data_IF_349884050122
#
_entry.id   IF_349884050122
#
_cell.length_a   1.000
_cell.length_b   1.000
_cell.length_c   1.000
_cell.angle_alpha   90.00
_cell.angle_beta   90.00
_cell.angle_gamma   90.00
#
_symmetry.space_group_name_H-M   'P 1'
#
loop_
_entity.id
_entity.type
_entity.pdbx_description
1 polymer ?
#
# COMPACT_ATOMS: atom_id res chain seq x y z
N UNK A 1 -1.91 9.80 -23.18
CA UNK A 1 -1.70 10.01 -21.77
C UNK A 1 -2.11 8.98 -21.33
N UNK A 2 -1.18 7.82 -20.44
CA UNK A 2 -0.63 7.12 -19.61
C UNK A 2 -2.27 6.74 -19.03
N UNK A 3 -3.00 5.84 -19.00
CA UNK A 3 -4.17 5.69 -18.23
C UNK A 3 -4.28 4.99 -17.04
N UNK A 4 -4.79 5.77 -16.22
CA UNK A 4 -4.70 4.65 -14.97
C UNK A 4 -6.10 3.81 -15.10
N UNK A 5 -6.55 3.02 -14.01
CA UNK A 5 -7.71 1.78 -14.47
C UNK A 5 -8.74 2.24 -12.78
N UNK A 6 -9.38 3.73 -13.43
CA UNK A 6 -10.31 4.19 -12.46
C UNK A 6 -11.31 3.73 -11.64
N UNK A 7 -12.14 3.04 -12.80
CA UNK A 7 -12.66 1.39 -12.82
C UNK A 7 -12.68 0.82 -11.65
N UNK A 8 -11.36 0.29 -11.50
CA UNK A 8 -11.18 -0.84 -10.84
C UNK A 8 -11.26 -0.40 -9.31
N UNK A 9 -10.68 0.99 -8.72
CA UNK A 9 -10.95 1.98 -7.82
C UNK A 9 -12.17 1.64 -6.76
N UNK A 10 -12.36 1.02 -5.99
CA UNK A 10 -13.48 0.80 -4.81
C UNK A 10 -13.96 2.58 -4.68
N UNK A 11 -14.04 3.47 -5.39
CA UNK A 11 -14.66 4.31 -5.18
C UNK A 11 -16.50 4.67 -4.89
N UNK A 12 -16.76 5.47 -4.40
CA UNK A 12 -18.33 5.94 -4.36
C UNK A 12 -18.74 6.51 -5.93
N UNK A 13 -19.88 7.10 -6.11
CA UNK A 13 -20.19 8.15 -7.24
C UNK A 13 -19.54 9.26 -6.81
N UNK A 14 -19.15 9.82 -5.80
CA UNK A 14 -18.93 11.49 -5.67
C UNK A 14 -17.66 11.30 -5.78
N UNK A 15 -16.58 9.97 -5.19
CA UNK A 15 -15.16 9.92 -5.21
C UNK A 15 -15.12 10.11 -6.61
N UNK A 16 -15.82 8.81 -7.33
CA UNK A 16 -15.35 8.53 -9.33
C UNK A 16 -15.74 10.22 -9.44
N UNK A 17 -16.74 10.92 -9.68
CA UNK A 17 -16.68 12.29 -10.14
C UNK A 17 -15.78 13.44 -10.01
N UNK A 18 -15.20 13.31 -8.41
CA UNK A 18 -13.95 14.18 -8.08
C UNK A 18 -12.73 13.71 -8.76
N UNK A 19 -12.55 12.34 -8.30
CA UNK A 19 -11.53 12.02 -9.31
C UNK A 19 -11.43 11.77 -10.77
N UNK A 20 -11.96 11.69 -11.30
CA UNK A 20 -12.41 12.26 -12.93
C UNK A 20 -12.10 13.92 -13.12
N UNK A 21 -12.39 14.86 -12.44
CA UNK A 21 -12.15 16.13 -12.43
C UNK A 21 -10.78 16.41 -12.00
N UNK A 22 -9.63 15.60 -10.90
CA UNK A 22 -8.09 15.52 -10.76
C UNK A 22 -7.91 15.20 -12.25
N UNK A 23 -7.77 14.12 -12.77
CA UNK A 23 -7.62 14.16 -13.82
C UNK A 23 -7.75 14.98 -15.19
N UNK A 24 -9.11 15.51 -15.13
CA UNK A 24 -9.15 16.50 -16.65
C UNK A 24 -8.51 17.46 -15.64
N UNK A 25 -8.32 18.28 -14.83
CA UNK A 25 -7.29 19.21 -14.69
C UNK A 25 -5.88 19.00 -14.51
N UNK A 26 -5.45 17.91 -13.96
CA UNK A 26 -3.59 17.73 -14.60
C UNK A 26 -3.59 17.56 -13.16
N UNK A 27 -4.31 17.25 -12.14
CA UNK A 27 -4.23 17.36 -10.39
C UNK A 27 -2.97 16.85 -10.11
N UNK A 28 -3.41 15.34 -10.88
CA UNK A 28 -2.47 13.79 -10.65
C UNK A 28 -1.43 13.83 -11.00
N UNK A 29 -0.40 13.51 -10.16
CA UNK A 29 1.24 13.27 -10.70
C UNK A 29 1.37 11.99 -11.76
N UNK A 30 1.97 12.11 -12.57
CA UNK A 30 2.44 11.61 -14.03
C UNK A 30 3.93 11.25 -13.88
N UNK A 31 4.45 10.30 -13.36
CA UNK A 31 5.86 10.21 -13.23
C UNK A 31 6.67 9.02 -13.87
N UNK A 32 7.27 9.13 -14.91
CA UNK A 32 8.16 8.11 -15.71
C UNK A 32 9.70 8.17 -15.31
N UNK A 33 10.00 7.59 -14.78
CA UNK A 33 11.43 7.38 -14.68
C UNK A 33 12.35 6.37 -15.52
N UNK A 34 13.87 6.54 -16.16
CA UNK A 34 14.61 5.75 -16.83
C UNK A 34 15.45 4.82 -15.83
N UNK A 35 15.87 3.81 -16.07
CA UNK A 35 16.53 2.75 -15.89
C UNK A 35 18.11 3.13 -15.58
N UNK A 36 18.71 4.64 -15.79
CA UNK A 36 19.49 4.88 -15.41
C UNK A 36 20.02 5.52 -13.59
N UNK A 37 21.02 5.17 -12.47
CA UNK A 37 21.32 5.02 -11.40
C UNK A 37 20.40 6.33 -10.98
N UNK A 38 20.79 7.09 -11.54
CA UNK A 38 20.18 8.70 -10.93
C UNK A 38 19.04 8.91 -11.01
N UNK A 39 18.08 8.02 -11.90
CA UNK A 39 16.72 8.43 -11.98
C UNK A 39 15.68 7.07 -11.15
N UNK A 40 16.69 6.25 -10.96
CA UNK A 40 16.35 5.09 -10.33
C UNK A 40 16.41 5.42 -8.54
N UNK A 41 17.36 6.56 -8.46
CA UNK A 41 17.92 6.54 -6.95
C UNK A 41 16.51 8.11 -6.69
N UNK A 42 16.31 8.74 -7.56
CA UNK A 42 14.71 9.62 -7.66
C UNK A 42 13.32 8.94 -7.14
N UNK A 43 13.48 8.13 -8.16
CA UNK A 43 12.02 7.06 -8.26
C UNK A 43 12.11 6.30 -6.65
N UNK A 44 13.50 5.78 -6.03
CA UNK A 44 12.56 4.65 -4.72
C UNK A 44 12.61 5.85 -3.81
N UNK A 45 13.02 7.43 -3.63
CA UNK A 45 12.88 8.26 -2.95
C UNK A 45 11.48 8.54 -3.01
N UNK A 46 11.35 8.91 -4.30
CA UNK A 46 9.95 9.49 -4.38
C UNK A 46 8.81 8.18 -3.84
N UNK A 47 9.10 6.88 -3.97
CA UNK A 47 8.43 6.09 -3.72
C UNK A 47 8.04 5.81 -1.76
N UNK A 48 9.60 5.93 -1.37
CA UNK A 48 9.51 6.08 0.23
C UNK A 48 9.01 7.00 0.84
N UNK A 49 9.05 8.41 0.45
CA UNK A 49 8.36 9.20 0.75
C UNK A 49 7.04 8.97 0.68
N UNK A 50 6.20 8.43 0.05
CA UNK A 50 4.58 8.39 -0.15
C UNK A 50 4.51 6.73 0.81
N UNK A 51 5.51 6.13 1.21
CA UNK A 51 5.29 5.30 1.84
C UNK A 51 4.62 3.68 0.87
N UNK A 52 5.07 3.73 -0.74
CA UNK A 52 4.38 3.11 -1.84
C UNK A 52 5.37 2.07 -2.03
N UNK A 53 6.61 2.02 -1.42
CA UNK A 53 7.91 0.44 -0.99
C UNK A 53 7.19 -0.64 -1.20
N UNK A 54 7.93 -1.70 -1.57
CA UNK A 54 7.23 -2.90 -0.90
C UNK A 54 7.43 -3.29 0.12
N UNK A 55 8.29 -2.87 1.32
CA UNK A 55 8.34 -3.12 2.37
C UNK A 55 7.34 -2.56 3.46
N UNK A 56 6.83 -0.95 2.87
CA UNK A 56 5.99 -0.05 3.42
C UNK A 56 4.57 -1.05 3.45
N UNK A 57 4.28 -1.64 1.89
CA UNK A 57 2.88 -1.57 1.61
C UNK A 57 2.32 -3.29 2.34
N UNK A 58 3.85 -4.10 2.88
CA UNK A 58 3.60 -5.03 3.79
C UNK A 58 3.25 -4.55 5.32
N UNK A 59 3.38 -3.94 6.00
CA UNK A 59 3.00 -3.65 7.32
C UNK A 59 1.55 -3.30 7.02
N UNK A 60 1.24 -4.05 8.61
CA UNK A 60 -0.43 -3.77 8.99
C UNK A 60 -0.57 -2.01 9.01
N UNK A 61 0.02 -1.44 9.19
CA UNK A 61 -0.52 -0.01 9.34
C UNK A 61 -0.47 0.27 7.98
N UNK A 62 0.10 -0.11 6.52
CA UNK A 62 -0.33 0.37 5.81
C UNK A 62 -1.67 0.99 4.87
N UNK A 63 -1.42 1.97 5.07
CA UNK A 63 -2.43 2.79 4.22
C UNK A 63 -2.72 2.79 2.89
N UNK A 64 -2.28 2.01 2.20
CA UNK A 64 -2.59 1.61 0.86
C UNK A 64 -2.65 0.26 0.80
N UNK A 65 -4.03 -0.03 -0.21
CA UNK A 65 -4.71 -1.44 -0.45
C UNK A 65 -4.28 -1.81 -1.86
N UNK A 66 -4.04 -2.83 -2.23
CA UNK A 66 -3.83 -2.99 -3.26
C UNK A 66 -5.53 -3.55 -3.82
N UNK A 67 -5.84 -3.09 -4.65
CA UNK A 67 -6.87 -3.07 -5.91
C UNK A 67 -6.91 -3.81 -6.79
N UNK A 68 -5.67 -3.50 -7.41
CA UNK A 68 -5.69 -4.53 -8.54
C UNK A 68 -4.31 -4.82 -9.02
N UNK A 69 -4.06 -5.57 -9.35
CA UNK A 69 -2.22 -6.12 -10.28
C UNK A 69 -2.51 -6.95 -11.59
N UNK A 70 -1.45 -6.33 -12.60
CA UNK A 70 -0.82 -7.63 -13.34
C UNK A 70 0.56 -7.55 -13.55
N UNK A 71 0.63 -8.37 -14.68
CA UNK A 71 2.67 -8.78 -14.46
C UNK A 71 2.17 -9.21 -15.84
N UNK A 72 3.48 -8.75 -16.53
CA UNK A 72 3.94 -9.63 -18.03
C UNK A 72 5.37 -9.28 -17.74
N UNK A 73 6.30 -10.45 -19.31
CA UNK A 73 7.38 -10.44 -19.12
C UNK A 73 7.77 -9.69 -19.90
N UNK A 74 9.24 -9.41 -19.54
CA UNK A 74 9.96 -8.15 -20.17
C UNK A 74 10.72 -8.68 -20.96
N UNK A 75 10.40 -9.91 -21.81
CA UNK A 75 11.95 -10.48 -23.45
C UNK A 75 12.53 -11.29 -22.59
N UNK A 76 12.82 -11.25 -21.78
CA UNK A 76 13.48 -12.55 -20.99
C UNK A 76 12.63 -13.75 -20.64
N UNK A 77 12.94 -14.95 -20.12
CA UNK A 77 12.38 -16.21 -20.54
C UNK A 77 12.57 -16.75 -18.81
N UNK A 78 12.76 -16.12 -18.25
CA UNK A 78 13.03 -16.00 -16.55
C UNK A 78 11.36 -15.30 -15.50
N UNK A 79 10.98 -15.96 -14.72
CA UNK A 79 10.07 -15.62 -13.93
C UNK A 79 10.48 -13.55 -13.26
N UNK A 80 12.09 -13.97 -13.06
CA UNK A 80 12.63 -12.75 -12.56
C UNK A 80 12.71 -11.62 -13.14
N UNK A 81 12.22 -11.64 -14.98
CA UNK A 81 11.84 -10.62 -15.83
C UNK A 81 10.79 -10.39 -16.50
N UNK A 82 9.95 -9.74 -15.02
CA UNK A 82 8.66 -9.38 -15.34
C UNK A 82 8.25 -7.94 -15.17
N UNK A 83 7.33 -7.47 -16.01
CA UNK A 83 6.90 -6.41 -14.62
C UNK A 83 5.56 -6.17 -14.37
N UNK A 84 5.83 -6.11 -13.19
CA UNK A 84 4.18 -5.50 -12.52
C UNK A 84 3.72 -4.55 -12.36
N UNK A 85 2.61 -4.33 -12.92
CA UNK A 85 1.56 -2.70 -12.81
C UNK A 85 0.85 -2.99 -11.50
N UNK A 86 0.92 -2.61 -10.62
CA UNK A 86 0.03 -2.31 -9.08
C UNK A 86 -0.90 -1.03 -9.19
N UNK A 87 -2.90 -1.30 -8.87
CA UNK A 87 -2.94 -0.22 -8.62
C UNK A 87 -3.52 -0.11 -7.28
N UNK A 88 -3.05 1.11 -6.28
CA UNK A 88 -3.07 1.27 -4.62
C UNK A 88 -4.10 2.24 -4.74
N UNK A 89 -5.14 2.08 -3.63
CA UNK A 89 -6.09 3.15 -3.39
C UNK A 89 -6.00 2.92 -1.84
N UNK A 90 -5.91 4.41 -0.90
CA UNK A 90 -6.00 4.48 0.13
C UNK A 90 -7.11 3.57 1.19
N UNK A 91 -6.97 3.28 2.25
CA UNK A 91 -7.10 2.16 2.98
C UNK A 91 -8.80 2.89 3.59
N UNK A 92 -8.24 4.09 4.17
CA UNK A 92 -9.56 5.22 4.30
C UNK A 92 -10.55 5.58 2.87
N UNK A 93 -10.01 5.56 1.73
CA UNK A 93 -10.67 5.79 0.79
C UNK A 93 -11.58 5.06 0.19
N UNK A 94 -12.32 3.84 0.71
CA UNK A 94 -13.24 3.18 0.40
C UNK A 94 -14.45 2.01 1.83
N UNK A 95 -15.36 2.40 1.99
CA UNK A 95 -15.80 1.36 2.18
C UNK A 95 -15.61 0.19 2.27
N UNK A 96 -16.07 -0.55 3.26
CA UNK A 96 -15.93 -2.13 3.08
C UNK A 96 -17.60 -2.51 2.22
N UNK A 97 -18.41 -1.85 2.78
CA UNK A 97 -19.86 -2.09 2.13
C UNK A 97 -19.47 -1.75 0.29
N UNK A 98 -18.87 -0.95 -0.03
CA UNK A 98 -18.52 -0.62 -1.58
C UNK A 98 -17.57 -1.62 -2.42
N UNK A 99 -16.55 -2.26 -1.11
CA UNK A 99 -15.56 -2.87 -2.39
C UNK A 99 -16.61 -4.11 -2.25
N UNK A 100 -17.49 -4.91 -1.25
CA UNK A 100 -18.00 -6.30 -1.55
C UNK A 100 -18.66 -5.77 -2.57
N UNK A 101 -19.52 -5.07 -2.50
CA UNK A 101 -20.52 -4.74 -3.02
C UNK A 101 -20.18 -5.33 -4.92
N UNK A 102 -19.07 -4.63 -5.19
CA UNK A 102 -18.33 -4.71 -6.54
C UNK A 102 -17.83 -6.31 -6.71
N UNK A 103 -17.45 -6.55 -5.47
CA UNK A 103 -16.82 -8.21 -6.06
C UNK A 103 -18.79 -9.29 -6.06
N UNK A 104 -19.15 -9.03 -6.12
CA UNK A 104 -20.59 -9.72 -6.84
C UNK A 104 -20.31 -11.13 -7.93
N UNK A 105 -19.30 -11.43 -7.71
CA UNK A 105 -18.93 -12.91 -8.70
C UNK A 105 -18.57 -13.88 -7.82
N UNK A 106 -18.33 -13.81 -6.52
CA UNK A 106 -17.50 -14.81 -5.40
C UNK A 106 -19.24 -15.41 -4.71
N UNK A 107 -20.03 -15.96 -5.08
CA UNK A 107 -20.82 -16.73 -4.40
C UNK A 107 -19.89 -16.99 -2.88
N UNK A 108 -20.47 -16.62 -1.79
CA UNK A 108 -20.24 -16.61 -0.62
C UNK A 108 -20.43 -18.26 -0.54
N UNK A 109 -19.54 -19.14 -0.39
CA UNK A 109 -19.29 -20.57 -0.10
C UNK A 109 -19.03 -20.63 1.32
N UNK A 110 -19.03 -19.39 2.28
CA UNK A 110 -19.02 -19.42 3.70
C UNK A 110 -20.33 -18.66 4.32
N UNK A 111 -21.72 -19.18 4.55
CA UNK A 111 -21.81 -18.45 5.04
C UNK A 111 -21.29 -18.05 6.68
N UNK A 112 -20.55 -17.30 6.55
CA UNK A 112 -19.76 -16.66 7.84
C UNK A 112 -20.46 -15.99 8.43
N UNK A 113 -21.01 -15.87 9.76
CA UNK A 113 -21.18 -15.05 10.83
C UNK A 113 -20.12 -14.21 11.37
N UNK A 114 -18.99 -14.74 10.90
CA UNK A 114 -17.74 -14.74 11.66
C UNK A 114 -16.54 -14.12 11.19
N UNK A 115 -16.88 -13.00 11.20
CA UNK A 115 -14.98 -12.71 10.56
C UNK A 115 -14.97 -12.15 9.48
N UNK A 116 -15.84 -11.09 8.87
CA UNK A 116 -15.86 -10.10 7.68
C UNK A 116 -14.67 -9.42 7.72
N UNK A 117 -14.09 -9.34 6.92
CA UNK A 117 -12.50 -8.56 6.64
C UNK A 117 -12.97 -7.04 6.93
N UNK A 118 -12.99 -6.59 7.44
CA UNK A 118 -13.09 -5.05 7.80
C UNK A 118 -12.02 -4.14 7.64
N UNK A 119 -11.91 -3.11 6.72
CA UNK A 119 -10.66 -1.81 6.22
C UNK A 119 -10.03 -1.83 8.16
N UNK A 120 -9.01 -1.71 7.94
CA UNK A 120 -8.18 -1.16 9.16
C UNK A 120 -8.34 -0.07 9.74
N UNK A 121 -8.73 1.13 8.95
CA UNK A 121 -9.13 2.22 8.88
C UNK A 121 -11.17 2.65 8.53
N UNK A 122 -11.25 3.49 9.14
CA UNK A 122 -12.85 4.09 9.21
C UNK A 122 -12.66 4.94 7.98
N UNK A 123 -13.89 5.09 7.04
CA UNK A 123 -13.67 5.47 6.08
C UNK A 123 -13.69 6.87 5.63
N UNK A 124 -13.13 7.83 5.69
CA UNK A 124 -12.80 9.14 5.16
C UNK A 124 -13.01 9.82 3.90
N UNK A 125 -13.80 9.21 2.61
CA UNK A 125 -13.65 9.36 1.63
C UNK A 125 -12.15 9.97 1.05
N UNK A 126 -11.25 9.88 1.41
CA UNK A 126 -9.79 9.53 0.60
C UNK A 126 -10.06 9.70 -0.76
N UNK A 127 -9.25 10.55 -1.49
CA UNK A 127 -9.44 9.92 -2.71
C UNK A 127 -7.91 9.68 -3.09
N UNK A 128 -7.04 9.37 -2.61
CA UNK A 128 -5.45 8.77 -2.49
C UNK A 128 -5.39 7.77 -3.89
N UNK A 129 -4.45 7.29 -4.80
CA UNK A 129 -4.34 6.49 -5.19
C UNK A 129 -3.53 6.65 -5.89
N UNK A 130 -2.55 5.29 -6.21
CA UNK A 130 -1.55 5.33 -7.18
C UNK A 130 -1.29 3.85 -7.70
N UNK A 131 -0.66 4.10 -9.11
CA UNK A 131 -0.65 3.15 -10.23
C UNK A 131 1.00 3.29 -10.49
N UNK A 132 1.64 2.17 -10.21
CA UNK A 132 2.91 2.01 -10.28
C UNK A 132 3.38 0.89 -11.07
N UNK A 133 4.43 0.79 -11.88
CA UNK A 133 4.57 0.19 -12.52
C UNK A 133 6.48 -0.23 -12.34
N UNK A 134 6.72 -1.30 -11.83
CA UNK A 134 8.11 -1.70 -11.78
C UNK A 134 8.44 -2.87 -12.09
N UNK A 135 9.66 -3.85 -11.66
CA UNK A 135 10.58 -4.72 -12.46
C UNK A 135 10.72 -5.26 -11.08
N UNK A 136 9.96 -7.10 -11.24
CA UNK A 136 10.11 -7.74 -10.48
C UNK A 136 11.13 -8.21 -9.59
N UNK A 137 12.46 -7.95 -10.17
CA UNK A 137 13.43 -8.71 -9.68
C UNK A 137 14.39 -7.70 -9.22
N UNK A 138 14.38 -6.54 -9.65
CA UNK A 138 15.22 -5.78 -8.78
C UNK A 138 14.59 -4.53 -7.80
N UNK A 139 13.11 -4.63 -8.18
CA UNK A 139 12.31 -3.48 -7.91
C UNK A 139 12.19 -1.78 -8.83
N UNK A 140 12.93 -2.09 -9.49
CA UNK A 140 13.17 -0.50 -10.52
C UNK A 140 11.97 -0.34 -11.47
N UNK A 141 11.65 1.16 -10.80
CA UNK A 141 10.64 1.72 -11.28
C UNK A 141 10.67 2.08 -12.35
N UNK A 142 9.38 1.87 -13.16
CA UNK A 142 9.09 3.02 -14.40
C UNK A 142 8.07 3.83 -14.66
N UNK A 143 7.12 3.93 -13.79
CA UNK A 143 6.35 4.91 -13.77
C UNK A 143 5.61 4.96 -12.27
N UNK A 144 5.28 6.01 -11.99
CA UNK A 144 4.14 6.07 -10.76
C UNK A 144 2.86 7.46 -11.70
N UNK A 145 1.64 6.84 -11.52
CA UNK A 145 0.91 7.81 -11.88
C UNK A 145 -0.32 7.62 -10.81
N UNK A 146 -0.68 8.56 -10.13
CA UNK A 146 -1.83 8.55 -9.45
C UNK A 146 -2.09 10.51 -8.64
N UNK A 147 -3.14 10.32 -7.63
CA UNK A 147 -3.34 11.40 -6.77
C UNK A 147 -2.66 10.59 -5.41
N UNK A 148 -1.50 11.57 -4.82
CA UNK A 148 -0.94 11.02 -3.50
C UNK A 148 -1.39 11.59 -2.23
N UNK A 149 -1.91 12.73 -2.41
CA UNK A 149 -2.58 13.45 -1.47
C UNK A 149 -3.89 12.99 -0.66
N UNK A 150 -3.31 12.49 0.40
CA UNK A 150 -4.53 11.88 2.03
C UNK A 150 -5.34 13.46 1.97
N UNK A 151 -6.21 13.25 2.32
CA UNK A 151 -7.01 14.33 2.80
C UNK A 151 -6.71 14.43 4.60
N UNK A 152 -7.25 15.49 5.32
CA UNK A 152 -7.07 15.56 6.64
C UNK A 152 -7.70 14.63 7.45
N UNK A 153 -9.03 14.18 7.41
CA UNK A 153 -9.47 13.35 8.08
C UNK A 153 -8.71 11.63 8.09
N UNK A 154 -8.39 11.36 6.65
CA UNK A 154 -7.25 9.96 6.76
C UNK A 154 -6.30 10.33 7.47
N UNK A 155 -5.77 11.26 7.81
CA UNK A 155 -4.43 11.56 8.03
C UNK A 155 -4.52 11.65 9.41
N UNK A 156 -5.40 11.93 9.88
CA UNK A 156 -5.77 12.05 11.51
C UNK A 156 -6.35 10.38 11.99
N UNK A 157 -6.58 9.74 11.05
CA UNK A 157 -7.61 8.37 11.26
C UNK A 157 -6.42 7.43 11.91
N UNK A 158 -6.43 6.35 13.11
CA UNK A 158 -6.11 5.92 13.45
C UNK A 158 -6.45 4.29 12.96
N UNK A 159 -6.08 3.49 13.26
CA UNK A 159 -5.92 1.83 12.97
C UNK A 159 -7.64 1.54 14.21
N UNK A 160 -8.57 1.26 13.46
CA UNK A 160 -9.92 1.02 13.95
C UNK A 160 -9.94 -0.73 14.32
N UNK A 161 -9.50 -1.25 13.24
CA UNK A 161 -10.00 -2.81 13.35
C UNK A 161 -7.96 -3.61 12.69
N UNK A 162 -7.79 -4.10 13.93
CA UNK A 162 -6.31 -4.82 14.17
C UNK A 162 -7.10 -6.23 13.47
N UNK A 163 -6.48 -7.19 12.73
CA UNK A 163 -6.91 -8.18 12.35
C UNK A 163 -6.54 -9.24 13.25
N UNK A 164 -7.49 -9.90 13.45
CA UNK A 164 -7.08 -11.25 14.83
C UNK A 164 -6.15 -11.56 14.14
N UNK A 165 -4.64 -11.54 14.55
CA UNK A 165 -3.43 -12.91 14.23
C UNK A 165 -4.03 -12.92 15.53
N UNK A 166 -4.00 -14.95 14.81
CA UNK A 166 -3.76 -15.86 15.88
C UNK A 166 -2.51 -16.05 16.93
N UNK A 167 -1.78 -15.12 17.74
CA UNK A 167 -0.77 -15.16 17.77
C UNK A 167 -0.87 -16.14 19.11
N UNK A 168 -0.37 -17.22 19.16
CA UNK A 168 -0.17 -18.28 20.23
C UNK A 168 0.25 -17.61 21.51
N UNK A 169 -0.27 -17.44 22.72
CA UNK A 169 0.71 -16.51 23.98
C UNK A 169 1.92 -16.46 24.08
N UNK A 170 2.42 -17.87 24.29
CA UNK A 170 3.81 -17.87 23.89
C UNK A 170 4.43 -16.81 22.62
N UNK A 171 4.06 -17.07 21.97
CA UNK A 171 4.69 -15.75 21.14
C UNK A 171 4.59 -14.32 21.44
N UNK A 172 4.21 -14.01 22.24
CA UNK A 172 3.57 -12.73 22.78
C UNK A 172 4.47 -12.81 24.04
N UNK A 173 4.50 -13.61 24.28
CA UNK A 173 5.48 -13.08 25.79
C UNK A 173 7.09 -13.89 25.39
N UNK A 174 7.42 -14.27 24.27
CA UNK A 174 8.88 -14.25 23.73
C UNK A 174 8.96 -12.91 22.66
N UNK A 175 8.24 -12.26 22.50
CA UNK A 175 8.16 -11.04 21.49
C UNK A 175 8.88 -10.05 22.66
N UNK A 176 7.67 -9.93 23.50
CA UNK A 176 8.11 -8.88 24.92
C UNK A 176 8.79 -9.12 25.71
N UNK A 177 9.43 -10.00 25.72
CA UNK A 177 11.07 -10.36 26.62
C UNK A 177 11.96 -10.19 25.54
N UNK A 178 12.26 -10.31 24.45
CA UNK A 178 12.93 -9.84 23.44
C UNK A 178 13.00 -8.23 23.08
N UNK A 179 11.83 -7.59 23.25
CA UNK A 179 11.77 -5.93 22.98
C UNK A 179 12.55 -5.67 24.65
N UNK A 180 12.09 -6.24 25.91
CA UNK A 180 12.48 -5.55 27.12
C UNK A 180 14.34 -5.79 27.40
N UNK A 181 14.22 -6.90 26.37
CA UNK A 181 15.49 -7.69 26.97
C UNK A 181 16.81 -6.57 26.06
N UNK A 182 16.31 -6.62 24.81
CA UNK A 182 16.94 -5.01 23.77
C UNK A 182 16.77 -3.75 24.18
N UNK A 183 15.94 -3.62 25.10
CA UNK A 183 15.95 -2.08 25.36
C UNK A 183 16.98 -1.93 26.48
N UNK A 184 17.19 -2.60 27.19
CA UNK A 184 18.56 -2.84 28.50
C UNK A 184 19.99 -2.76 27.46
N UNK A 185 20.16 -2.97 26.24
CA UNK A 185 21.01 -2.51 25.68
C UNK A 185 21.94 -1.24 25.29
N UNK A 186 21.52 -0.08 26.15
CA UNK A 186 22.19 1.13 25.96
C UNK A 186 22.89 1.76 26.73
N UNK A 187 23.96 2.27 26.98
CA UNK A 187 25.01 1.97 27.99
C UNK A 187 25.40 1.54 28.83
N UNK A 188 26.86 0.74 28.11
CA UNK A 188 27.80 0.54 29.10
C UNK A 188 29.00 1.35 28.36
N UNK A 189 29.21 2.53 29.03
CA UNK A 189 30.81 3.06 28.56
C UNK A 189 31.45 2.50 28.77
N UNK A 190 32.23 2.73 27.66
CA UNK A 190 34.26 2.12 27.31
C UNK A 190 34.51 2.99 28.86
N UNK A 191 34.73 1.94 29.37
CA UNK A 191 36.33 2.31 30.54
C UNK A 191 36.80 0.85 30.00
N UNK A 192 37.99 1.10 29.05
CA UNK A 192 39.35 0.59 29.22
C UNK A 192 40.35 1.29 29.71
N UNK A 193 40.66 0.84 30.67
CA UNK A 193 42.00 0.67 31.91
C UNK A 193 42.62 -0.20 31.99
N UNK A 194 43.54 -0.95 31.35
CA UNK A 194 44.76 -1.08 31.73
C UNK A 194 46.00 -0.87 30.91
#
# INVERSE_FOLDING_TARGET
MASVYITRLSFDEQQRKAVNILYETAQATSLVFSYDPHHQAEARKFIQQHELDREARELLESRWNVQWSTSWPTGGRTVADQMQRTLLQCSSGFSSATRFAQNKKIPSRFNSTQGDRQNPYDYTGCLAHADITEHDSDGAVARVIGFLQHNNACLRASITHIPPVPLHPHVYEVALRQLQNGAGAVNKSRDVAV
#
